data_IF_203700285138
#
_entry.id   IF_203700285138
#
_cell.length_a   1.000
_cell.length_b   1.000
_cell.length_c   1.000
_cell.angle_alpha   90.00
_cell.angle_beta   90.00
_cell.angle_gamma   90.00
#
_symmetry.space_group_name_H-M   'P 1'
#
loop_
_entity.id
_entity.type
_entity.pdbx_description
1 polymer ?
#
# COMPACT_ATOMS: atom_id res chain seq x y z
N UNK A 1 4.75 -76.14 -21.95
CA UNK A 1 3.57 -76.09 -21.54
C UNK A 1 3.79 -75.14 -20.31
N UNK A 2 4.36 -74.19 -19.63
CA UNK A 2 2.97 -72.97 -19.92
C UNK A 2 2.41 -72.34 -18.67
N UNK A 3 1.97 -70.88 -18.96
CA UNK A 3 1.99 -70.01 -17.80
C UNK A 3 3.20 -69.85 -16.47
N UNK A 4 3.49 -68.85 -16.26
CA UNK A 4 3.54 -67.26 -16.11
C UNK A 4 2.62 -66.96 -14.70
N UNK A 5 3.61 -66.82 -13.70
CA UNK A 5 3.91 -66.03 -12.46
C UNK A 5 3.69 -64.42 -12.71
N UNK A 6 2.18 -64.25 -12.38
CA UNK A 6 2.59 -62.91 -12.66
C UNK A 6 2.48 -61.91 -11.28
N UNK A 7 3.55 -61.19 -11.46
CA UNK A 7 3.20 -59.46 -10.98
C UNK A 7 2.75 -59.19 -9.87
N UNK A 8 3.84 -58.81 -8.59
CA UNK A 8 3.28 -58.46 -7.51
C UNK A 8 4.41 -57.09 -7.24
N UNK A 9 5.38 -56.70 -8.14
CA UNK A 9 6.40 -55.88 -7.74
C UNK A 9 5.84 -54.71 -7.88
N UNK A 10 4.88 -53.90 -8.38
CA UNK A 10 4.42 -52.50 -9.01
C UNK A 10 3.71 -51.76 -8.03
N UNK A 11 3.71 -51.93 -7.13
CA UNK A 11 2.66 -51.41 -6.16
C UNK A 11 3.03 -50.67 -5.38
N UNK A 12 4.40 -51.08 -4.43
CA UNK A 12 5.40 -50.57 -3.52
C UNK A 12 5.75 -49.83 -4.18
N UNK A 13 6.54 -50.01 -4.89
CA UNK A 13 7.22 -48.49 -5.40
C UNK A 13 6.64 -47.32 -5.52
N UNK A 14 5.18 -47.37 -6.99
CA UNK A 14 4.57 -46.65 -6.75
C UNK A 14 4.33 -45.81 -5.50
N UNK A 15 4.01 -46.08 -4.55
CA UNK A 15 3.62 -45.71 -2.90
C UNK A 15 4.53 -44.46 -2.34
N UNK A 16 6.10 -45.05 -3.01
CA UNK A 16 7.69 -44.67 -1.62
C UNK A 16 7.45 -43.79 -2.68
N UNK A 17 7.44 -43.01 -3.91
CA UNK A 17 7.59 -41.82 -5.28
C UNK A 17 6.75 -40.93 -4.77
N UNK A 18 5.38 -41.74 -4.44
CA UNK A 18 4.31 -40.43 -4.26
C UNK A 18 4.64 -39.88 -2.86
N UNK A 19 4.70 -40.76 -1.99
CA UNK A 19 5.32 -40.14 -0.90
C UNK A 19 6.23 -38.98 -0.85
N UNK A 20 7.05 -39.75 -1.12
CA UNK A 20 8.33 -38.46 -1.58
C UNK A 20 7.56 -37.46 -2.03
N UNK A 21 7.55 -36.99 -3.32
CA UNK A 21 6.79 -36.21 -4.61
C UNK A 21 5.53 -35.03 -3.66
N UNK A 22 4.74 -36.42 -2.28
CA UNK A 22 3.94 -35.67 -1.45
C UNK A 22 4.60 -34.90 -0.21
N UNK A 23 5.88 -35.34 0.86
CA UNK A 23 7.29 -34.89 1.22
C UNK A 23 7.66 -33.32 0.19
N UNK A 24 7.93 -33.64 -0.57
CA UNK A 24 8.46 -32.36 -1.47
C UNK A 24 7.99 -31.14 -1.77
N UNK A 25 6.30 -31.58 -2.06
CA UNK A 25 5.35 -30.99 -2.53
C UNK A 25 4.64 -30.61 -0.76
N UNK A 26 5.37 -30.76 0.63
CA UNK A 26 4.67 -30.30 1.99
C UNK A 26 4.66 -28.97 1.61
N UNK A 27 2.92 -28.32 2.10
CA UNK A 27 3.55 -26.49 1.95
C UNK A 27 4.91 -26.34 2.50
N UNK A 28 5.42 -25.77 2.12
CA UNK A 28 6.28 -24.49 1.89
C UNK A 28 5.33 -23.63 1.63
N UNK A 29 3.94 -23.36 2.14
CA UNK A 29 3.64 -21.87 2.05
C UNK A 29 4.70 -21.21 2.69
N UNK A 30 5.77 -20.93 2.15
CA UNK A 30 6.54 -19.64 2.79
C UNK A 30 5.58 -18.21 3.22
N UNK A 31 4.90 -18.29 4.28
CA UNK A 31 4.07 -17.19 4.65
C UNK A 31 5.27 -15.92 4.42
N UNK A 32 4.51 -15.24 3.63
CA UNK A 32 5.24 -14.06 3.52
C UNK A 32 5.68 -13.76 4.67
N UNK A 33 6.55 -13.64 5.49
CA UNK A 33 6.74 -12.76 6.45
C UNK A 33 6.46 -11.12 6.15
N UNK A 34 5.86 -10.88 7.12
CA UNK A 34 5.45 -9.66 7.22
C UNK A 34 5.55 -9.08 8.69
N UNK A 35 5.98 -7.59 8.77
CA UNK A 35 5.56 -7.18 9.70
C UNK A 35 4.51 -5.90 9.48
N UNK A 36 3.39 -5.97 10.51
CA UNK A 36 2.87 -4.18 10.38
C UNK A 36 3.60 -3.38 10.69
N UNK A 37 3.61 -2.01 10.04
CA UNK A 37 4.51 -1.00 10.88
C UNK A 37 3.48 0.01 10.73
N UNK A 38 3.24 0.52 12.18
CA UNK A 38 3.19 1.08 12.67
C UNK A 38 3.19 2.80 11.72
N UNK A 39 2.06 3.83 11.76
CA UNK A 39 2.76 5.11 11.40
C UNK A 39 1.40 6.43 12.21
N UNK A 40 2.42 7.38 12.15
CA UNK A 40 1.47 8.36 12.58
C UNK A 40 1.09 9.25 11.27
N UNK A 41 -0.15 9.48 10.97
CA UNK A 41 -0.72 10.48 10.14
C UNK A 41 -0.47 12.36 10.50
N UNK A 42 0.55 12.53 9.50
CA UNK A 42 1.28 14.09 9.73
C UNK A 42 0.52 14.86 8.93
N UNK A 43 -0.33 14.84 8.05
CA UNK A 43 -1.40 15.31 7.43
C UNK A 43 -2.04 14.73 6.02
N UNK A 44 -3.35 15.61 6.53
CA UNK A 44 -4.30 14.79 5.80
C UNK A 44 -5.24 16.18 4.88
N UNK A 45 -6.10 15.72 3.29
CA UNK A 45 -7.16 16.77 3.01
C UNK A 45 -7.43 16.91 1.35
N UNK A 46 -7.14 18.58 1.41
CA UNK A 46 -6.98 18.75 0.07
C UNK A 46 -6.32 19.81 -0.03
N UNK A 47 -5.24 19.16 -1.18
CA UNK A 47 -3.97 19.72 -1.08
C UNK A 47 -3.88 21.12 -2.82
N UNK A 48 -2.90 20.71 -3.42
CA UNK A 48 -2.75 22.01 -4.23
C UNK A 48 -1.77 21.22 -5.83
N UNK A 49 -2.07 21.67 -6.77
CA UNK A 49 -1.03 21.09 -7.86
C UNK A 49 -0.95 19.43 -8.15
N UNK A 50 -1.45 18.20 -7.62
CA UNK A 50 -1.46 17.04 -7.74
C UNK A 50 -2.89 17.01 -8.37
N UNK A 51 -2.72 17.14 -10.00
CA UNK A 51 -3.58 16.81 -11.23
C UNK A 51 -3.74 15.57 -11.23
N UNK A 52 -3.06 14.54 -11.46
CA UNK A 52 -2.54 13.30 -11.53
C UNK A 52 -2.39 12.71 -10.09
N UNK A 53 -2.39 10.88 -9.81
CA UNK A 53 -2.92 10.70 -8.88
C UNK A 53 -1.03 10.53 -9.01
N UNK A 54 -0.88 10.66 -7.60
CA UNK A 54 0.95 10.12 -7.37
C UNK A 54 1.16 10.05 -6.22
N UNK A 55 1.94 9.60 -5.93
CA UNK A 55 3.10 8.79 -4.31
C UNK A 55 4.97 9.00 -4.41
N UNK A 56 4.47 9.70 -3.10
CA UNK A 56 6.04 10.01 -2.54
C UNK A 56 6.80 9.23 -1.40
N UNK A 57 7.86 8.65 -1.45
CA UNK A 57 8.38 8.62 -0.45
C UNK A 57 9.50 9.80 0.23
N UNK A 58 9.58 10.11 1.33
CA UNK A 58 10.36 11.35 1.62
C UNK A 58 11.45 11.00 2.41
N UNK A 59 12.63 10.71 2.16
CA UNK A 59 13.62 10.36 3.21
C UNK A 59 14.51 11.77 3.89
N UNK A 60 14.14 12.89 3.49
CA UNK A 60 15.14 13.80 3.28
C UNK A 60 14.55 14.97 3.92
N UNK A 61 14.98 16.11 4.26
CA UNK A 61 14.39 17.33 4.52
C UNK A 61 13.99 18.67 3.18
N UNK A 62 14.92 18.50 2.18
CA UNK A 62 14.62 18.93 1.43
C UNK A 62 13.82 19.08 0.49
N UNK A 63 13.28 17.42 0.28
CA UNK A 63 12.50 17.12 -0.55
C UNK A 63 10.74 17.34 0.22
N UNK A 64 10.78 17.01 1.56
CA UNK A 64 9.80 17.31 2.30
C UNK A 64 9.42 18.75 2.09
N UNK A 65 10.42 19.76 2.39
CA UNK A 65 10.21 21.29 2.15
C UNK A 65 9.35 21.62 0.89
N UNK A 66 9.89 21.18 -0.06
CA UNK A 66 9.35 21.07 -1.19
C UNK A 66 8.25 20.60 -1.76
N UNK A 67 7.83 19.83 -1.22
CA UNK A 67 6.35 18.89 -1.56
C UNK A 67 5.24 19.99 -0.30
N UNK A 68 6.10 20.10 0.95
CA UNK A 68 5.05 21.20 1.69
C UNK A 68 4.25 22.18 1.10
N UNK A 69 5.20 23.40 0.30
CA UNK A 69 5.24 24.15 -0.15
C UNK A 69 4.35 23.82 -2.04
N UNK A 70 4.69 22.66 -2.16
CA UNK A 70 3.78 22.52 -3.62
C UNK A 70 2.20 22.64 -3.40
N UNK A 71 2.46 21.61 -1.74
CA UNK A 71 0.72 21.31 -1.68
C UNK A 71 -0.10 22.34 -0.92
N UNK A 72 0.71 23.05 -0.48
CA UNK A 72 0.16 24.84 0.38
C UNK A 72 0.15 25.90 -0.81
N UNK A 73 0.27 25.55 -2.09
CA UNK A 73 0.67 27.01 -2.65
C UNK A 73 -0.31 27.80 -2.86
N UNK A 74 -1.83 26.81 -2.91
CA UNK A 74 -2.79 27.91 -3.09
C UNK A 74 -3.67 28.37 -1.30
N UNK A 75 -2.38 28.38 -0.61
CA UNK A 75 -3.02 28.86 0.75
C UNK A 75 -1.90 30.05 1.14
N UNK A 76 -2.91 30.77 1.63
CA UNK A 76 -2.19 32.13 2.27
C UNK A 76 -2.69 32.50 3.71
N UNK A 77 -1.66 32.61 4.82
CA UNK A 77 -0.31 32.31 4.74
C UNK A 77 -0.20 30.47 4.53
N UNK A 78 0.97 30.02 4.18
CA UNK A 78 1.40 28.82 3.97
C UNK A 78 1.65 28.51 5.35
N UNK A 79 0.54 27.21 5.89
CA UNK A 79 1.33 26.18 6.97
C UNK A 79 2.89 26.42 7.61
N UNK A 80 2.81 26.30 8.52
CA UNK A 80 4.35 25.82 8.86
C UNK A 80 4.95 24.27 8.65
N UNK A 81 6.42 24.10 8.20
CA UNK A 81 6.64 22.77 7.72
C UNK A 81 6.63 21.50 9.12
N UNK A 82 5.95 20.80 9.39
CA UNK A 82 6.28 19.86 10.19
C UNK A 82 7.47 19.29 10.34
N UNK A 83 8.27 19.29 11.48
CA UNK A 83 9.62 18.92 11.67
C UNK A 83 9.44 17.31 11.68
N UNK A 84 10.61 16.56 11.25
CA UNK A 84 10.75 15.28 10.77
C UNK A 84 12.29 14.82 11.11
N UNK A 85 12.49 13.50 11.92
CA UNK A 85 13.73 13.13 12.20
C UNK A 85 13.87 11.87 10.79
N UNK A 86 14.88 12.65 9.83
CA UNK A 86 15.04 11.88 8.93
C UNK A 86 16.05 10.89 9.25
N UNK A 87 16.57 11.20 10.07
CA UNK A 87 17.48 9.57 10.70
C UNK A 87 16.82 8.54 11.19
N UNK A 88 16.17 8.77 11.36
CA UNK A 88 15.13 7.23 12.24
C UNK A 88 13.73 7.25 11.38
N UNK A 89 12.98 7.98 10.73
CA UNK A 89 11.84 8.22 10.24
C UNK A 89 11.54 8.81 8.75
N UNK A 90 10.90 8.16 8.03
CA UNK A 90 10.18 8.42 6.86
C UNK A 90 8.70 9.09 6.55
N UNK A 91 8.80 9.59 5.35
CA UNK A 91 7.33 10.13 4.70
C UNK A 91 6.27 9.37 4.02
N UNK A 92 5.85 8.70 3.77
CA UNK A 92 4.92 8.46 2.81
C UNK A 92 3.49 9.40 2.79
N UNK A 93 3.48 9.86 1.18
CA UNK A 93 2.63 10.69 0.66
C UNK A 93 1.53 9.82 -0.25
N UNK A 94 0.51 10.15 -0.22
CA UNK A 94 -0.51 9.38 -1.09
C UNK A 94 -1.47 10.76 -1.89
N UNK A 95 -1.34 10.88 -3.54
CA UNK A 95 -2.42 11.75 -4.31
C UNK A 95 -3.56 11.19 -4.76
N UNK A 96 -4.64 11.50 -4.44
CA UNK A 96 -5.42 11.02 -5.50
C UNK A 96 -5.51 11.38 -6.97
N UNK A 97 -5.22 12.46 -7.28
CA UNK A 97 -5.49 13.33 -8.07
C UNK A 97 -6.41 14.51 -7.92
N UNK A 98 -6.84 15.24 -9.31
CA UNK A 98 -8.02 16.34 -9.34
C UNK A 98 -9.25 15.47 -9.34
N UNK A 99 -10.29 16.07 -8.92
CA UNK A 99 -11.57 15.46 -8.25
C UNK A 99 -12.32 16.78 -8.24
N UNK A 100 -13.55 16.68 -9.93
CA UNK A 100 -14.10 18.09 -9.85
C UNK A 100 -15.64 18.07 -8.93
N UNK A 101 -15.58 17.16 -7.77
CA UNK A 101 -16.93 17.58 -6.85
C UNK A 101 -16.39 17.24 -5.25
N UNK A 102 -16.11 17.77 -4.32
CA UNK A 102 -16.33 17.03 -2.97
C UNK A 102 -17.14 15.29 -2.60
N UNK A 103 -15.87 15.40 -1.70
CA UNK A 103 -16.79 14.02 -1.75
C UNK A 103 -16.00 12.91 -1.49
N UNK A 104 -14.52 13.65 -2.39
CA UNK A 104 -13.67 12.35 -2.16
C UNK A 104 -12.43 12.39 -1.21
N UNK A 105 -11.93 11.24 -0.96
CA UNK A 105 -11.23 11.38 0.12
C UNK A 105 -9.95 10.16 -0.22
N UNK A 106 -8.77 10.03 0.43
CA UNK A 106 -7.44 9.01 0.51
C UNK A 106 -6.94 8.99 1.52
N UNK A 107 -6.80 7.44 1.99
CA UNK A 107 -6.66 7.02 3.21
C UNK A 107 -5.86 6.02 3.00
N UNK A 108 -4.19 6.33 3.86
CA UNK A 108 -3.75 4.56 4.02
C UNK A 108 -4.22 4.33 5.28
N UNK A 109 -4.07 3.39 5.08
CA UNK A 109 -5.15 2.37 6.60
C UNK A 109 -4.28 1.26 6.98
N UNK A 110 -3.09 0.80 5.75
CA UNK A 110 -2.08 -0.32 6.44
C UNK A 110 -1.40 0.28 6.06
N UNK A 111 0.08 0.11 6.85
CA UNK A 111 1.61 -0.26 6.00
C UNK A 111 1.52 -1.59 6.59
N UNK A 112 2.81 -2.42 6.23
CA UNK A 112 3.15 -3.73 6.26
C UNK A 112 4.46 -3.45 5.68
N UNK A 113 5.32 -4.57 6.20
CA UNK A 113 7.07 -4.28 5.58
C UNK A 113 7.33 -5.66 5.35
N UNK A 114 7.40 -6.17 4.42
CA UNK A 114 8.46 -7.49 4.04
C UNK A 114 9.88 -7.30 3.54
N UNK A 115 10.69 -8.56 3.91
CA UNK A 115 12.38 -8.68 3.72
C UNK A 115 12.17 -8.03 2.29
N UNK A 116 11.51 -7.33 1.26
CA UNK A 116 11.80 -7.27 0.30
C UNK A 116 10.99 -5.84 -0.25
N UNK A 117 10.13 -5.21 0.52
CA UNK A 117 9.20 -4.09 0.03
C UNK A 117 8.73 -3.84 1.71
N UNK A 118 7.74 -2.35 1.06
CA UNK A 118 6.90 -2.43 2.21
C UNK A 118 5.78 -1.97 0.83
N UNK A 119 4.32 -2.60 1.73
CA UNK A 119 3.46 -2.52 0.82
C UNK A 119 2.23 -1.43 1.80
N UNK A 120 2.17 -0.50 0.91
CA UNK A 120 0.91 0.25 1.48
C UNK A 120 -0.60 0.38 1.14
N UNK A 121 -1.67 -0.06 1.75
CA UNK A 121 -2.87 -0.27 1.89
C UNK A 121 -3.77 1.27 1.49
N UNK A 122 -4.18 1.53 0.32
CA UNK A 122 -5.10 2.81 -0.03
C UNK A 122 -6.53 2.88 0.05
N UNK A 123 -6.96 3.48 0.92
CA UNK A 123 -8.49 3.13 0.26
C UNK A 123 -9.12 4.77 0.14
N UNK A 124 -9.43 4.60 -1.46
CA UNK A 124 -9.75 5.82 -1.70
C UNK A 124 -11.45 6.19 -1.92
N UNK A 125 -12.15 6.90 -1.49
CA UNK A 125 -13.43 6.91 -1.34
C UNK A 125 -13.96 7.79 -2.14
N UNK A 126 -15.04 7.29 -2.98
CA UNK A 126 -15.75 8.11 -4.11
C UNK A 126 -17.26 8.20 -3.47
N UNK A 127 -17.92 9.57 -3.87
CA UNK A 127 -19.07 9.47 -3.97
C UNK A 127 -20.03 8.85 -4.35
N UNK A 128 -21.54 8.46 -4.01
CA UNK A 128 -22.05 7.72 -4.33
C UNK A 128 -23.00 7.90 -6.23
N UNK A 129 -23.41 7.36 -6.77
CA UNK A 129 -23.89 8.11 -7.89
C UNK A 129 -25.04 8.50 -7.34
N UNK A 130 -25.17 10.19 -7.88
CA UNK A 130 -26.84 10.82 -6.85
C UNK A 130 -26.50 11.58 -6.08
N UNK A 131 -25.36 11.62 -4.75
CA UNK A 131 -25.01 12.12 -3.83
C UNK A 131 -24.88 13.40 -4.09
N UNK A 132 -25.54 14.42 -3.47
CA UNK A 132 -25.41 15.90 -3.62
C UNK A 132 -23.99 16.33 -3.02
N UNK A 133 -22.77 16.18 -3.55
CA UNK A 133 -21.73 16.85 -3.88
C UNK A 133 -21.48 18.39 -4.06
N UNK A 134 -20.84 18.81 -3.72
CA UNK A 134 -20.53 20.66 -4.23
C UNK A 134 -19.50 20.25 -5.58
N UNK A 135 -20.30 21.07 -6.81
CA UNK A 135 -19.19 21.02 -7.48
C UNK A 135 -18.05 22.03 -7.41
N UNK A 136 -17.04 21.42 -7.06
CA UNK A 136 -15.90 22.07 -6.52
C UNK A 136 -14.69 21.42 -7.14
N UNK A 137 -13.55 21.50 -7.62
CA UNK A 137 -11.95 21.19 -7.89
C UNK A 137 -11.29 20.94 -6.21
N UNK A 138 -11.32 19.35 -6.43
CA UNK A 138 -10.58 19.23 -4.92
C UNK A 138 -9.25 18.21 -5.24
N UNK A 139 -8.75 17.62 -4.17
CA UNK A 139 -7.12 17.35 -4.89
C UNK A 139 -6.72 16.27 -3.44
N UNK A 140 -7.32 15.34 -3.17
CA UNK A 140 -7.23 14.10 -1.57
C UNK A 140 -6.07 14.23 -1.79
N UNK A 141 -5.36 14.48 -0.38
CA UNK A 141 -4.09 13.57 0.01
C UNK A 141 -3.90 13.31 1.01
N UNK A 142 -3.24 12.10 1.81
CA UNK A 142 -2.22 12.35 3.04
C UNK A 142 -1.26 11.81 3.56
N UNK A 143 -0.51 12.37 4.19
CA UNK A 143 0.87 12.29 4.26
C UNK A 143 1.20 11.41 5.66
N UNK A 144 1.78 10.32 5.82
CA UNK A 144 1.69 9.40 7.03
C UNK A 144 3.46 9.45 7.96
N UNK A 145 3.68 9.31 8.77
CA UNK A 145 5.30 9.09 8.85
C UNK A 145 5.16 7.42 9.41
N UNK A 146 6.59 6.95 9.03
CA UNK A 146 7.09 5.83 9.88
C UNK A 146 8.32 5.70 10.13
N UNK A 147 8.57 4.55 11.30
CA UNK A 147 9.85 5.39 12.33
C UNK A 147 10.36 3.88 12.49
N UNK A 148 11.75 3.72 12.52
CA UNK A 148 12.38 2.24 12.88
C UNK A 148 12.51 1.08 11.69
N UNK A 149 12.58 1.17 11.23
CA UNK A 149 11.86 0.55 9.60
C UNK A 149 13.37 0.67 8.43
N UNK A 150 13.96 -0.02 7.73
CA UNK A 150 15.42 0.08 6.57
C UNK A 150 14.23 0.88 5.45
N UNK A 151 14.82 1.89 5.60
CA UNK A 151 14.60 3.12 4.37
C UNK A 151 14.70 3.14 3.24
N UNK A 152 15.42 2.20 2.73
CA UNK A 152 16.11 1.40 1.24
C UNK A 152 14.96 0.92 0.48
N UNK A 153 14.02 0.15 0.93
CA UNK A 153 12.79 -1.02 0.64
C UNK A 153 12.30 0.29 -0.48
N UNK A 154 11.93 -0.96 -1.44
CA UNK A 154 11.00 -0.09 -2.48
C UNK A 154 9.66 -0.29 -2.06
N UNK A 155 8.77 1.14 -1.85
CA UNK A 155 7.12 1.33 -1.72
C UNK A 155 6.25 0.98 -3.01
N UNK A 156 5.19 -0.47 -2.61
CA UNK A 156 4.44 -0.40 -3.30
C UNK A 156 2.97 0.20 -2.72
N UNK A 157 2.05 0.12 -3.61
CA UNK A 157 0.75 0.55 -3.59
C UNK A 157 -0.50 -0.16 -3.67
N UNK A 158 -1.68 -0.58 -2.95
CA UNK A 158 -2.85 -1.65 -2.86
C UNK A 158 -3.28 -0.64 -2.99
N UNK A 159 -4.41 -0.17 -4.23
CA UNK A 159 -5.96 0.55 -4.03
C UNK A 159 -7.28 0.10 -3.78
N UNK A 160 -7.94 0.64 -2.35
CA UNK A 160 -9.14 -0.53 -2.67
C UNK A 160 -9.96 1.14 -2.97
N UNK A 161 -11.07 0.92 -3.67
CA UNK A 161 -11.84 2.31 -3.87
C UNK A 161 -13.50 1.38 -3.20
N UNK A 162 -13.15 2.99 -2.37
CA UNK A 162 -14.70 2.87 -1.47
C UNK A 162 -15.82 3.56 -1.77
N UNK A 163 -17.01 3.14 -2.12
CA UNK A 163 -18.45 4.09 -2.37
C UNK A 163 -19.09 4.48 -1.37
N UNK A 164 -19.04 5.80 -0.66
CA UNK A 164 -19.71 6.31 0.18
C UNK A 164 -21.43 6.25 -0.60
N UNK A 165 -22.40 5.53 -0.11
CA UNK A 165 -23.77 6.05 -0.73
C UNK A 165 -24.32 6.90 0.16
N UNK A 166 -25.28 7.75 -0.51
CA UNK A 166 -25.21 9.07 0.38
C UNK A 166 -27.09 8.52 1.24
N UNK A 167 -27.14 8.70 2.38
CA UNK A 167 -28.32 8.07 3.28
C UNK A 167 -29.64 8.74 2.79
#
# INVERSE_FOLDING_TARGET
MGASTKAFAGTAICMVLVVSFLVLAGPNLGLLSYTDVPFEVIDFGEGYNYEQRANFTITNETVWESLWLELYSGHIPIPEVPTVNFTSEMLIAVFQGERGSSGYLTNITRIIMTDAYYMVYVDETHPGEGCGTAAVMTYPYQIVKISGHPFELPVRYVYNIIIHECE
#
